data_IF_058267993889
#
_entry.id   IF_058267993889
#
_cell.length_a   1.000
_cell.length_b   1.000
_cell.length_c   1.000
_cell.angle_alpha   90.00
_cell.angle_beta   90.00
_cell.angle_gamma   90.00
#
_symmetry.space_group_name_H-M   'P 1'
#
loop_
_entity.id
_entity.type
_entity.pdbx_description
1 polymer ?
#
# COMPACT_ATOMS: atom_id res chain seq x y z
N UNK A 1 10.74 9.31 26.61
CA UNK A 1 10.32 7.82 25.88
C UNK A 1 9.28 7.64 25.51
N UNK A 2 8.75 7.88 23.71
CA UNK A 2 7.70 7.76 23.45
C UNK A 2 7.23 6.18 23.04
N UNK A 3 6.50 5.49 23.48
CA UNK A 3 6.11 4.05 23.34
C UNK A 3 5.50 4.53 21.69
N UNK A 4 5.99 4.07 20.46
CA UNK A 4 5.69 3.69 19.27
C UNK A 4 4.35 2.56 19.30
N UNK A 5 2.74 3.34 19.52
CA UNK A 5 1.93 2.68 19.72
C UNK A 5 1.37 2.50 18.53
N UNK A 6 1.15 1.24 18.19
CA UNK A 6 1.20 0.56 17.06
C UNK A 6 -0.24 0.89 16.97
N UNK A 7 -0.76 1.03 15.76
CA UNK A 7 -1.93 1.92 15.27
C UNK A 7 -2.13 0.59 14.74
N UNK A 8 -3.21 -0.01 14.99
CA UNK A 8 -3.74 -1.13 13.87
C UNK A 8 -4.54 -0.22 13.24
N UNK A 9 -5.57 -0.94 11.79
CA UNK A 9 -6.02 -0.26 10.78
C UNK A 9 -7.11 -1.05 11.26
N UNK A 10 -8.33 -0.29 11.38
CA UNK A 10 -9.66 -0.51 11.50
C UNK A 10 -10.46 -0.83 10.15
N UNK A 11 -11.45 -1.72 10.26
CA UNK A 11 -12.02 -1.88 9.22
C UNK A 11 -13.04 -0.94 8.14
N UNK A 12 -12.98 0.17 8.65
CA UNK A 12 -13.20 1.13 8.33
C UNK A 12 -12.47 1.71 7.48
N UNK A 13 -11.13 2.09 8.06
CA UNK A 13 -9.87 2.69 7.20
C UNK A 13 -9.58 1.76 6.27
N UNK A 14 -9.91 0.74 6.18
CA UNK A 14 -9.66 -0.27 4.58
C UNK A 14 -10.51 0.23 3.93
N UNK A 15 -11.71 -0.10 4.19
CA UNK A 15 -12.80 0.32 3.17
C UNK A 15 -12.52 1.74 2.57
N UNK A 16 -12.21 2.64 3.58
CA UNK A 16 -12.06 3.52 2.75
C UNK A 16 -11.10 4.13 2.18
N UNK A 17 -9.68 3.57 2.36
CA UNK A 17 -8.60 3.35 1.62
C UNK A 17 -8.52 2.68 0.47
N UNK A 18 -9.23 1.47 0.38
CA UNK A 18 -10.14 0.80 -1.08
C UNK A 18 -10.67 1.72 -1.96
N UNK A 19 -11.58 2.72 -1.36
CA UNK A 19 -12.70 3.09 -1.94
C UNK A 19 -11.93 4.72 -2.48
N UNK A 20 -11.33 5.27 -1.74
CA UNK A 20 -10.30 6.37 -2.19
C UNK A 20 -9.26 6.22 -3.14
N UNK A 21 -8.75 4.48 -3.47
CA UNK A 21 -7.53 4.19 -4.77
C UNK A 21 -8.80 4.06 -5.51
N UNK A 22 -9.88 3.56 -5.55
CA UNK A 22 -10.90 3.44 -6.62
C UNK A 22 -11.21 4.64 -7.18
N UNK A 23 -11.61 5.78 -6.04
CA UNK A 23 -11.58 7.35 -7.02
C UNK A 23 -10.92 7.80 -7.43
N UNK A 24 -9.52 8.04 -6.94
CA UNK A 24 -8.40 8.90 -7.22
C UNK A 24 -7.42 8.19 -7.87
N UNK A 25 -7.13 6.63 -7.92
CA UNK A 25 -6.23 5.67 -8.63
C UNK A 25 -4.97 5.65 -7.54
N UNK A 26 -3.75 5.59 -7.75
CA UNK A 26 -2.46 5.55 -6.65
C UNK A 26 -2.40 6.96 -6.12
N UNK A 27 -3.33 7.57 -6.01
CA UNK A 27 -2.14 9.06 -6.15
C UNK A 27 -2.31 8.86 -4.35
N UNK A 28 -1.20 8.54 -3.50
CA UNK A 28 -1.24 8.40 -2.28
C UNK A 28 -0.98 9.55 -1.42
N UNK A 29 -0.71 10.75 -2.18
CA UNK A 29 -0.50 12.03 -1.24
C UNK A 29 -1.78 12.73 -1.26
N UNK A 30 -2.53 12.44 -2.05
CA UNK A 30 -4.15 12.85 -1.81
C UNK A 30 -4.82 11.63 -0.79
N UNK A 31 -4.78 10.45 -1.33
CA UNK A 31 -5.39 9.63 -0.31
C UNK A 31 -5.02 10.01 1.05
N UNK A 32 -3.72 9.84 1.64
CA UNK A 32 -2.96 10.33 2.96
C UNK A 32 -3.33 11.66 3.39
N UNK A 33 -3.42 12.66 2.85
CA UNK A 33 -4.24 14.00 2.96
C UNK A 33 -5.55 14.08 3.05
N UNK A 34 -6.43 13.53 2.57
CA UNK A 34 -7.96 13.32 2.73
C UNK A 34 -8.50 12.66 3.92
N UNK A 35 -7.73 11.61 4.18
CA UNK A 35 -8.13 10.48 5.22
C UNK A 35 -7.49 9.78 6.28
N UNK A 36 -5.67 9.75 5.99
CA UNK A 36 -4.68 9.16 7.00
C UNK A 36 -4.11 10.16 7.12
N UNK A 37 -4.08 11.38 7.83
CA UNK A 37 -3.25 12.58 8.13
C UNK A 37 -2.34 11.74 8.72
N UNK A 38 -2.54 10.84 10.36
CA UNK A 38 -1.61 10.44 10.65
C UNK A 38 -1.00 9.35 10.41
N UNK A 39 -0.68 9.02 9.10
CA UNK A 39 -0.33 7.99 8.77
C UNK A 39 0.73 8.27 7.47
N UNK A 40 2.14 8.12 7.03
CA UNK A 40 3.20 8.47 6.46
C UNK A 40 2.25 7.63 4.98
N UNK A 41 2.73 8.02 4.17
CA UNK A 41 2.17 7.71 2.47
C UNK A 41 2.90 6.37 2.36
N UNK A 42 4.23 5.62 3.16
CA UNK A 42 4.36 4.36 3.08
C UNK A 42 3.08 3.23 3.57
N UNK A 43 2.88 4.09 4.98
CA UNK A 43 2.06 3.09 5.77
C UNK A 43 0.76 2.50 5.08
N UNK A 44 0.29 4.16 3.87
CA UNK A 44 -1.03 4.20 3.35
C UNK A 44 -0.97 2.62 2.03
N UNK A 45 0.05 3.21 1.44
CA UNK A 45 0.76 2.47 0.23
C UNK A 45 0.92 1.08 0.55
N UNK A 46 1.75 0.63 1.96
CA UNK A 46 1.51 -1.13 2.70
C UNK A 46 0.59 -1.48 2.94
N UNK A 47 -0.36 -1.00 3.34
CA UNK A 47 -1.72 -1.14 3.90
C UNK A 47 -2.19 -1.85 2.48
N UNK A 48 -2.39 -0.95 2.04
CA UNK A 48 -3.21 -1.52 0.19
C UNK A 48 -3.05 -2.61 -0.31
N UNK A 49 -1.73 -2.75 -0.18
CA UNK A 49 -0.83 -4.35 -1.13
C UNK A 49 -1.12 -4.98 -0.32
N UNK A 50 -1.05 -5.11 1.30
CA UNK A 50 -1.84 -6.16 2.05
C UNK A 50 -2.73 -6.48 1.95
N UNK A 51 -3.92 -5.62 1.64
CA UNK A 51 -5.49 -5.93 1.15
C UNK A 51 -5.13 -6.48 -0.13
N UNK A 52 -4.83 -5.96 -1.17
CA UNK A 52 -4.79 -7.34 -2.28
C UNK A 52 -4.25 -8.32 -2.18
N UNK A 53 -3.29 -8.50 -1.35
CA UNK A 53 -2.57 -10.13 -1.44
C UNK A 53 -3.45 -10.96 -0.54
N UNK A 54 -4.35 -10.23 0.67
CA UNK A 54 -4.79 -10.85 1.88
C UNK A 54 -6.43 -10.82 1.84
N UNK A 55 -7.03 -9.87 1.11
CA UNK A 55 -8.38 -9.63 1.41
C UNK A 55 -9.02 -9.06 0.16
N UNK A 56 -8.39 -9.60 -1.18
CA UNK A 56 -8.72 -9.67 -2.72
C UNK A 56 -10.43 -9.48 -3.34
N UNK A 57 -11.10 -9.45 -2.08
CA UNK A 57 -12.69 -9.37 -1.96
C UNK A 57 -13.11 -7.93 -2.08
N UNK A 58 -12.28 -7.70 -1.45
CA UNK A 58 -12.35 -6.09 -1.31
C UNK A 58 -12.47 -5.45 -2.05
N UNK A 59 -11.18 -5.44 -3.15
CA UNK A 59 -10.53 -5.02 -4.19
C UNK A 59 -11.25 -5.19 -5.54
N UNK A 60 -11.46 -4.34 -6.41
CA UNK A 60 -12.29 -4.50 -7.55
C UNK A 60 -11.04 -5.48 -8.45
N UNK A 61 -11.62 -6.77 -8.86
CA UNK A 61 -11.19 -7.76 -9.82
C UNK A 61 -10.12 -7.34 -11.17
N UNK A 62 -10.78 -6.60 -12.03
CA UNK A 62 -10.47 -5.24 -12.63
C UNK A 62 -9.28 -4.33 -12.67
N UNK A 63 -8.80 -4.54 -11.21
CA UNK A 63 -7.48 -3.15 -10.88
C UNK A 63 -6.25 -4.03 -11.67
N UNK A 64 -6.06 -2.98 -13.00
CA UNK A 64 -4.52 -3.28 -13.20
C UNK A 64 -3.84 -2.33 -11.86
N UNK A 65 -2.87 -2.77 -11.58
CA UNK A 65 -1.67 -2.29 -10.48
C UNK A 65 -1.34 -1.18 -11.30
N UNK A 66 -1.10 0.00 -11.67
CA UNK A 66 -0.05 1.01 -12.17
C UNK A 66 1.38 0.32 -12.28
N UNK A 67 1.94 0.43 -13.73
CA UNK A 67 2.69 -0.16 -14.15
C UNK A 67 3.94 -0.04 -13.66
N UNK A 68 4.21 1.73 -12.88
CA UNK A 68 5.13 1.93 -12.16
C UNK A 68 5.14 0.92 -10.88
N UNK A 69 4.41 0.62 -10.25
CA UNK A 69 4.60 -0.57 -9.16
C UNK A 69 4.95 -2.46 -9.18
N UNK A 70 4.41 -2.52 -10.59
CA UNK A 70 5.09 -3.31 -11.18
C UNK A 70 6.49 -3.54 -11.61
N UNK A 71 6.75 -2.19 -11.80
CA UNK A 71 8.30 -2.03 -12.04
C UNK A 71 8.65 -2.04 -10.65
N UNK A 72 8.41 -1.25 -10.30
CA UNK A 72 8.72 -1.13 -8.68
C UNK A 72 9.18 -2.50 -7.82
N UNK A 73 7.76 -3.63 -7.95
CA UNK A 73 8.27 -5.32 -7.23
C UNK A 73 9.27 -5.42 -8.06
N UNK A 74 9.30 -5.63 -9.26
CA UNK A 74 10.00 -6.52 -10.12
C UNK A 74 12.17 -5.78 -9.83
N UNK A 75 11.82 -4.58 -9.59
CA UNK A 75 13.21 -3.65 -8.92
C UNK A 75 13.54 -4.41 -7.60
N UNK A 76 12.80 -4.29 -6.68
CA UNK A 76 12.75 -4.80 -5.47
C UNK A 76 12.95 -6.31 -5.57
N UNK A 77 12.45 -7.01 -6.43
CA UNK A 77 13.20 -8.39 -6.48
C UNK A 77 14.68 -8.82 -7.35
N UNK A 78 14.51 -7.93 -8.26
CA UNK A 78 16.24 -8.04 -8.54
C UNK A 78 17.30 -7.53 -7.79
N UNK A 79 17.13 -6.15 -7.05
CA UNK A 79 17.91 -5.71 -5.62
C UNK A 79 18.03 -7.20 -5.00
N UNK A 80 17.06 -7.63 -4.15
CA UNK A 80 17.12 -8.93 -3.33
C UNK A 80 18.05 -9.53 -4.10
N UNK A 81 17.97 -10.20 -5.77
CA UNK A 81 18.62 -11.19 -6.00
C UNK A 81 20.26 -10.93 -6.10
N UNK A 82 20.40 -9.89 -6.60
CA UNK A 82 21.77 -9.32 -6.22
C UNK A 82 22.42 -9.31 -5.19
N UNK A 83 21.58 -8.94 -4.18
CA UNK A 83 22.35 -8.49 -2.49
C UNK A 83 22.25 -10.29 -2.31
N UNK A 84 21.86 -11.47 -2.71
CA UNK A 84 21.97 -12.49 -2.36
C UNK A 84 23.18 -13.38 -3.00
N UNK A 85 23.58 -12.71 -4.25
CA UNK A 85 24.38 -12.76 -4.82
C UNK A 85 26.06 -12.57 -5.06
N UNK A 86 25.80 -11.82 -3.88
CA UNK A 86 27.10 -11.14 -3.26
C UNK A 86 27.61 -11.54 -1.93
N UNK A 87 27.14 -12.42 -1.27
CA UNK A 87 27.69 -13.08 0.03
C UNK A 87 27.98 -14.62 -0.77
#
# INVERSE_FOLDING_TARGET
>A
MTHATYHKWTVEEEQDLVKLVKQHGQQWRIIRKSRFQTRSIGQVKSKYYMLLKYKPQMVDPDYTPDPQIELEKELMKKIGQILRAKK
#
